data_IF_170152666907
#
_entry.id   IF_170152666907
#
_cell.length_a   1.000
_cell.length_b   1.000
_cell.length_c   1.000
_cell.angle_alpha   90.00
_cell.angle_beta   90.00
_cell.angle_gamma   90.00
#
_symmetry.space_group_name_H-M   'P 1'
#
loop_
_entity.id
_entity.type
_entity.pdbx_description
1 polymer ?
#
# COMPACT_ATOMS: atom_id res chain seq x y z
N UNK A 1 -28.46 -15.33 -16.82
CA UNK A 1 -27.36 -14.28 -15.95
C UNK A 1 -25.81 -15.28 -16.94
N UNK A 2 -25.34 -13.98 -17.42
CA UNK A 2 -23.66 -14.52 -18.53
C UNK A 2 -22.81 -14.56 -16.95
N UNK A 3 -22.61 -16.02 -16.60
CA UNK A 3 -21.94 -16.29 -16.04
C UNK A 3 -20.37 -16.13 -16.34
N UNK A 4 -19.88 -15.89 -18.18
CA UNK A 4 -18.68 -15.35 -18.42
C UNK A 4 -18.17 -14.18 -17.98
N UNK A 5 -19.31 -12.97 -17.50
CA UNK A 5 -18.39 -11.89 -17.32
C UNK A 5 -17.84 -11.86 -15.67
N UNK A 6 -18.37 -12.78 -15.08
CA UNK A 6 -17.97 -12.70 -13.65
C UNK A 6 -16.15 -13.29 -13.68
N UNK A 7 -16.43 -14.35 -14.32
CA UNK A 7 -15.04 -15.10 -14.69
C UNK A 7 -14.04 -14.10 -15.27
N UNK A 8 -14.22 -13.31 -15.96
CA UNK A 8 -13.40 -12.12 -16.56
C UNK A 8 -12.93 -11.95 -16.02
N UNK A 9 -13.94 -10.89 -14.98
CA UNK A 9 -13.38 -9.78 -14.37
C UNK A 9 -12.71 -10.19 -13.17
N UNK A 10 -12.84 -11.67 -12.51
CA UNK A 10 -12.52 -12.25 -11.12
C UNK A 10 -10.52 -12.56 -11.99
N UNK A 11 -10.30 -13.16 -13.19
CA UNK A 11 -8.99 -13.37 -13.99
C UNK A 11 -8.03 -11.84 -14.17
N UNK A 12 -9.09 -11.00 -14.49
CA UNK A 12 -8.49 -9.35 -14.48
C UNK A 12 -8.00 -8.81 -13.46
N UNK A 13 -8.79 -8.98 -12.54
CA UNK A 13 -8.34 -8.77 -10.75
C UNK A 13 -6.81 -9.14 -10.01
N UNK A 14 -6.80 -10.86 -10.66
CA UNK A 14 -5.74 -11.18 -10.75
C UNK A 14 -4.71 -10.92 -10.98
N UNK A 15 -4.73 -10.75 -12.48
CA UNK A 15 -3.82 -10.22 -13.29
C UNK A 15 -3.06 -8.68 -12.90
N UNK A 16 -4.44 -7.75 -12.74
CA UNK A 16 -3.86 -6.72 -11.76
C UNK A 16 -3.09 -6.46 -10.31
N UNK A 17 -3.66 -7.26 -9.79
CA UNK A 17 -2.96 -7.36 -8.40
C UNK A 17 -1.25 -7.87 -8.86
N UNK A 18 -1.34 -9.07 -9.65
CA UNK A 18 0.27 -9.31 -10.20
C UNK A 18 0.72 -8.68 -10.75
N UNK A 19 0.74 -7.86 -11.88
CA UNK A 19 1.48 -6.51 -12.34
C UNK A 19 1.56 -5.51 -10.85
N UNK A 20 0.79 -5.31 -10.30
CA UNK A 20 1.10 -4.27 -9.33
C UNK A 20 2.51 -4.80 -8.32
N UNK A 21 2.02 -6.16 -7.97
CA UNK A 21 3.22 -6.74 -7.10
C UNK A 21 4.87 -6.94 -8.12
N UNK A 22 4.84 -6.83 -9.56
CA UNK A 22 6.00 -6.57 -10.09
C UNK A 22 6.36 -5.33 -10.75
N UNK A 23 5.60 -4.52 -10.64
CA UNK A 23 5.83 -2.77 -10.17
C UNK A 23 6.71 -2.56 -9.00
N UNK A 24 5.71 -2.77 -8.09
CA UNK A 24 6.55 -2.63 -6.65
C UNK A 24 7.97 -3.18 -6.75
N UNK A 25 8.50 -4.12 -7.21
CA UNK A 25 9.51 -5.06 -7.54
C UNK A 25 10.18 -4.15 -8.33
N UNK A 26 9.84 -4.11 -9.15
CA UNK A 26 10.62 -3.02 -10.54
C UNK A 26 11.07 -1.52 -9.94
N UNK A 27 10.26 -0.98 -9.24
CA UNK A 27 10.75 0.48 -8.52
C UNK A 27 11.67 0.08 -7.70
N UNK A 28 12.15 -1.27 -7.43
CA UNK A 28 13.21 -1.22 -5.88
C UNK A 28 12.74 -0.79 -4.81
N UNK A 29 11.18 -1.09 -4.62
CA UNK A 29 10.75 -0.58 -3.34
C UNK A 29 10.53 -2.06 -2.20
N UNK A 30 11.11 -3.02 -3.08
CA UNK A 30 10.75 -4.27 -1.89
C UNK A 30 11.64 -4.14 -1.18
N UNK A 31 12.78 -3.94 -1.13
CA UNK A 31 13.58 -3.57 0.33
C UNK A 31 12.87 -2.25 1.54
N UNK A 32 11.78 -1.94 0.68
CA UNK A 32 11.54 -0.18 1.67
C UNK A 32 10.46 -1.11 2.83
N UNK A 33 10.10 0.51 3.86
CA UNK A 33 9.25 -0.14 4.67
C UNK A 33 7.63 -0.29 4.59
N UNK A 34 7.51 -1.43 4.46
CA UNK A 34 5.80 -1.70 4.45
C UNK A 34 4.45 -0.66 4.19
N UNK A 35 4.97 0.23 5.43
CA UNK A 35 4.24 1.50 5.04
C UNK A 35 4.15 2.58 3.28
N UNK A 36 5.70 2.35 2.61
CA UNK A 36 5.91 2.69 1.52
C UNK A 36 5.38 1.83 0.38
N UNK A 37 5.35 0.21 0.47
CA UNK A 37 5.34 -0.43 -0.44
C UNK A 37 3.63 -0.30 -0.36
N UNK A 38 3.28 -0.31 0.44
CA UNK A 38 1.42 -0.97 1.06
C UNK A 38 1.38 1.00 -0.03
N UNK A 39 1.70 2.35 0.90
CA UNK A 39 1.12 3.42 -0.64
C UNK A 39 1.27 3.74 -1.82
N UNK A 40 2.72 2.86 -2.49
CA UNK A 40 2.88 2.50 -3.71
C UNK A 40 1.64 1.73 -4.59
N UNK A 41 1.43 0.60 -3.29
CA UNK A 41 0.29 -0.32 -4.33
C UNK A 41 -1.02 -0.10 -4.11
N UNK A 42 -1.57 1.04 -3.14
CA UNK A 42 -2.72 2.00 -3.16
C UNK A 42 -2.46 3.02 -3.97
N UNK A 43 -1.65 3.28 -4.56
CA UNK A 43 -1.17 4.42 -5.82
C UNK A 43 -1.56 4.06 -6.98
N UNK A 44 -1.52 2.70 -6.89
CA UNK A 44 -2.14 2.10 -8.22
C UNK A 44 -3.49 1.49 -8.46
N UNK A 45 -4.47 1.56 -7.63
CA UNK A 45 -5.46 1.18 -7.50
C UNK A 45 -5.97 0.38 -6.39
N UNK A 46 -5.01 -0.40 -5.74
CA UNK A 46 -5.08 -1.38 -4.77
C UNK A 46 -6.14 -0.54 -3.45
N UNK A 47 -7.01 -1.34 -2.91
CA UNK A 47 -7.53 -0.86 -1.63
C UNK A 47 -6.25 -1.69 -0.89
N UNK A 48 -6.92 -0.90 0.62
CA UNK A 48 -5.46 -1.18 1.45
C UNK A 48 -5.72 -2.74 1.77
N UNK A 49 -6.74 -3.24 1.89
CA UNK A 49 -7.28 -4.62 2.20
C UNK A 49 -5.88 -5.54 1.23
N UNK A 50 -6.31 -5.25 -0.10
CA UNK A 50 -5.57 -5.68 -0.75
C UNK A 50 -4.12 -5.88 -1.11
N UNK A 51 -3.87 -4.14 -0.41
CA UNK A 51 -2.14 -4.19 -0.60
C UNK A 51 -1.51 -4.26 0.56
N UNK A 52 -2.39 -4.77 1.77
CA UNK A 52 -1.78 -5.99 3.16
C UNK A 52 -1.80 -7.41 2.81
N UNK A 53 -2.59 -7.99 2.25
CA UNK A 53 -2.81 -9.64 1.28
C UNK A 53 -1.34 -9.71 1.09
N UNK A 54 -1.33 -8.50 -0.26
CA UNK A 54 0.09 -8.80 -1.20
C UNK A 54 1.11 -8.75 -0.46
N UNK A 55 1.49 -8.22 0.55
CA UNK A 55 2.44 -7.59 1.48
C UNK A 55 2.14 -8.82 2.31
N UNK A 56 1.64 -9.51 2.81
CA UNK A 56 1.70 -10.45 3.58
C UNK A 56 1.39 -10.12 4.94
N UNK A 57 0.57 -9.45 5.32
CA UNK A 57 0.52 -7.98 6.46
C UNK A 57 -0.74 -8.45 7.09
N UNK A 58 -1.65 -7.78 8.01
CA UNK A 58 -2.92 -7.26 8.13
C UNK A 58 -3.15 -5.81 7.64
N UNK A 59 -4.42 -5.73 7.69
CA UNK A 59 -5.28 -4.54 7.75
C UNK A 59 -5.01 -3.83 8.20
N UNK A 60 -4.76 -3.81 9.83
CA UNK A 60 -4.84 -2.77 10.85
C UNK A 60 -3.25 -2.81 11.05
N UNK A 61 -2.31 -3.47 11.01
CA UNK A 61 -1.14 -3.28 10.75
C UNK A 61 -0.44 -2.84 10.21
N UNK A 62 -0.83 -2.80 8.43
CA UNK A 62 -0.58 -1.87 7.95
C UNK A 62 -1.12 -0.26 7.94
N UNK A 63 -2.21 -0.75 8.12
CA UNK A 63 -2.71 1.08 8.45
C UNK A 63 -2.13 1.69 9.52
N UNK A 64 -1.97 0.98 11.01
CA UNK A 64 -0.80 1.62 11.47
C UNK A 64 0.50 1.38 11.18
N UNK A 65 1.05 1.17 10.58
CA UNK A 65 2.64 1.51 9.92
C UNK A 65 2.47 3.12 8.87
N UNK A 66 1.41 3.26 8.47
CA UNK A 66 1.05 3.99 7.29
C UNK A 66 0.97 5.77 8.13
N UNK A 67 0.36 5.24 9.27
CA UNK A 67 0.23 6.60 10.52
C UNK A 67 1.30 6.75 10.59
N UNK A 68 2.31 5.74 11.46
CA UNK A 68 3.31 6.11 12.33
C UNK A 68 4.54 6.82 10.90
N UNK A 69 4.29 6.23 9.74
CA UNK A 69 5.48 7.13 9.01
C UNK A 69 4.37 8.42 8.37
N UNK A 70 3.27 8.80 8.75
CA UNK A 70 2.96 10.21 8.53
C UNK A 70 3.29 11.31 9.64
N UNK A 71 3.07 10.53 11.12
CA UNK A 71 3.20 11.18 11.91
C UNK A 71 4.91 11.32 11.68
N UNK A 72 6.04 10.63 11.85
CA UNK A 72 7.25 10.93 11.91
C UNK A 72 7.81 12.09 10.63
N UNK A 73 6.93 11.82 9.47
CA UNK A 73 7.23 12.98 8.38
C UNK A 73 7.09 14.63 8.99
N UNK A 74 5.31 14.46 9.67
CA UNK A 74 5.21 16.38 10.94
C UNK A 74 6.21 16.33 11.69
N UNK A 75 6.75 15.16 12.99
CA UNK A 75 7.21 15.80 14.18
C UNK A 75 8.40 16.59 14.58
N UNK A 76 8.58 17.14 13.04
CA UNK A 76 10.15 17.88 13.24
C UNK A 76 9.92 19.64 13.18
N UNK A 77 8.41 20.04 13.18
CA UNK A 77 8.17 20.97 13.10
C UNK A 77 7.78 21.63 14.34
N UNK A 78 7.89 20.68 15.68
CA UNK A 78 6.96 21.26 16.96
C UNK A 78 8.07 21.85 18.04
N UNK A 79 9.20 21.34 18.01
CA UNK A 79 10.47 22.08 18.50
C UNK A 79 10.97 23.39 18.53
N UNK A 80 10.30 23.73 17.57
CA UNK A 80 10.90 25.40 17.31
C UNK A 80 10.23 26.38 17.91
N UNK A 81 9.69 26.61 18.27
CA UNK A 81 8.64 27.66 19.51
C UNK A 81 8.85 27.07 20.71
N UNK A 82 10.37 27.36 21.77
CA UNK A 82 10.42 27.77 22.92
C UNK A 82 11.65 28.36 23.11
N UNK A 83 11.73 29.97 22.88
CA UNK A 83 12.52 30.65 24.05
C UNK A 83 12.99 31.79 22.79
N UNK A 84 11.91 33.04 23.17
CA UNK A 84 11.89 34.80 23.09
C UNK A 84 11.05 35.33 23.62
#
# INVERSE_FOLDING_TARGET
MNSNSDETNEWLAVIGRSLAFLCLAHADLRDKELATQGKFLESLGLSRKEAAALLGTSYASLTELIRQASKKKGGKRAGAKKKG
#
